data_IF_384088445722
#
_entry.id   IF_384088445722
#
_cell.length_a   1.000
_cell.length_b   1.000
_cell.length_c   1.000
_cell.angle_alpha   90.00
_cell.angle_beta   90.00
_cell.angle_gamma   90.00
#
_symmetry.space_group_name_H-M   'P 1'
#
loop_
_entity.id
_entity.type
_entity.pdbx_description
1 polymer ?
#
# COMPACT_ATOMS: atom_id res chain seq x y z
N UNK A 1 -3.23 16.91 -9.96
CA UNK A 1 -2.11 16.89 -9.01
C UNK A 1 -3.39 16.21 -7.73
N UNK A 2 -2.80 14.72 -7.32
CA UNK A 2 -4.04 14.02 -6.37
C UNK A 2 -3.73 15.17 -4.95
N UNK A 3 -5.09 15.32 -4.29
CA UNK A 3 -4.36 16.02 -2.66
C UNK A 3 -4.17 15.09 -1.78
N UNK A 4 -3.41 16.23 -1.16
CA UNK A 4 -2.44 15.56 0.09
C UNK A 4 -3.99 15.05 1.00
N UNK A 5 -3.79 14.18 1.95
CA UNK A 5 -4.55 13.21 2.66
C UNK A 5 -3.95 13.37 4.26
N UNK A 6 -4.75 13.83 5.19
CA UNK A 6 -3.52 13.74 6.96
C UNK A 6 -3.27 12.53 6.80
N UNK A 7 -4.09 11.16 6.22
CA UNK A 7 -2.96 10.06 6.18
C UNK A 7 -2.11 9.39 5.70
N UNK A 8 -1.42 10.15 4.66
CA UNK A 8 -0.22 10.42 3.86
C UNK A 8 0.80 10.48 4.70
N UNK A 9 2.22 9.68 4.19
CA UNK A 9 3.19 10.10 4.71
C UNK A 9 4.32 10.70 3.71
N UNK A 10 5.19 11.00 3.97
CA UNK A 10 6.18 12.10 3.38
C UNK A 10 6.87 11.01 2.29
N UNK A 11 7.47 11.18 1.01
CA UNK A 11 7.87 10.34 -0.09
C UNK A 11 8.93 9.62 0.72
N UNK A 12 10.01 10.91 1.43
CA UNK A 12 10.95 10.16 2.26
C UNK A 12 10.95 9.27 3.19
N UNK A 13 9.98 9.52 3.91
CA UNK A 13 9.26 8.04 5.40
C UNK A 13 8.99 6.86 4.26
N UNK A 14 8.26 7.39 2.89
CA UNK A 14 8.21 5.80 2.25
C UNK A 14 9.08 5.20 1.87
N UNK A 15 10.18 6.01 1.19
CA UNK A 15 11.51 5.05 0.49
C UNK A 15 11.94 4.32 1.69
N UNK A 16 11.71 4.51 2.52
CA UNK A 16 12.67 3.49 4.12
C UNK A 16 11.55 2.28 3.72
N UNK A 17 10.40 2.51 3.70
CA UNK A 17 9.57 1.47 3.66
C UNK A 17 9.16 0.40 2.10
N UNK A 18 9.59 1.26 1.53
CA UNK A 18 9.60 0.64 -0.33
C UNK A 18 10.20 -0.63 -0.53
N UNK A 19 11.72 -0.86 0.03
CA UNK A 19 12.23 -1.79 -0.11
C UNK A 19 11.13 -3.28 0.30
N UNK A 20 10.63 -2.95 1.51
CA UNK A 20 9.90 -4.08 2.19
C UNK A 20 8.63 -4.57 1.47
N UNK A 21 8.18 -3.32 1.02
CA UNK A 21 6.64 -3.59 -0.04
C UNK A 21 6.88 -4.56 -1.26
N UNK A 22 8.18 -3.87 -2.08
CA UNK A 22 8.79 -4.52 -3.05
C UNK A 22 8.91 -6.00 -2.95
N UNK A 23 9.20 -6.63 -1.81
CA UNK A 23 10.00 -7.98 -1.37
C UNK A 23 8.44 -8.43 -1.94
N UNK A 24 7.16 -7.72 -1.46
CA UNK A 24 6.19 -9.12 -1.27
C UNK A 24 5.78 -9.37 -2.72
N UNK A 25 6.36 -9.35 -3.68
CA UNK A 25 6.19 -9.90 -5.16
C UNK A 25 7.25 -9.97 -6.09
N UNK A 26 6.71 -11.27 -6.43
CA UNK A 26 7.37 -11.88 -7.57
C UNK A 26 7.65 -10.43 -8.89
N UNK A 27 8.78 -10.19 -9.20
CA UNK A 27 9.06 -9.36 -10.42
C UNK A 27 8.97 -10.23 -11.76
N UNK A 28 7.35 -10.14 -11.89
CA UNK A 28 7.44 -11.01 -13.74
C UNK A 28 7.43 -10.12 -14.51
N UNK A 29 6.69 -8.55 -14.44
CA UNK A 29 6.28 -7.84 -14.89
C UNK A 29 7.06 -6.39 -14.76
N UNK A 30 7.01 -5.57 -15.07
CA UNK A 30 7.41 -3.92 -14.55
C UNK A 30 5.95 -3.64 -14.06
N UNK A 31 6.22 -2.58 -13.19
CA UNK A 31 5.03 -2.18 -11.96
C UNK A 31 4.30 -0.70 -13.16
N UNK A 32 3.23 -0.38 -13.10
CA UNK A 32 2.73 0.54 -13.86
C UNK A 32 1.95 1.25 -12.87
N UNK A 33 1.78 0.93 -11.62
CA UNK A 33 1.52 2.21 -10.30
C UNK A 33 2.60 2.46 -9.40
N UNK A 34 2.55 4.03 -9.32
CA UNK A 34 3.31 4.08 -8.19
C UNK A 34 2.80 3.82 -7.30
N UNK A 35 4.08 2.82 -6.52
CA UNK A 35 3.79 2.66 -4.96
C UNK A 35 3.29 3.10 -4.17
N UNK A 36 4.08 4.54 -3.97
CA UNK A 36 3.41 5.29 -3.11
C UNK A 36 2.14 5.71 -2.83
N UNK A 37 1.18 5.67 -4.07
CA UNK A 37 0.14 6.03 -4.56
C UNK A 37 -1.00 5.21 -3.32
N UNK A 38 -0.48 3.94 -3.92
CA UNK A 38 -0.86 2.43 -3.55
C UNK A 38 -0.88 2.62 -2.09
N UNK A 39 0.38 2.71 -1.32
CA UNK A 39 0.20 2.33 -0.53
C UNK A 39 -0.22 3.91 0.77
N UNK A 40 -0.44 4.96 0.16
CA UNK A 40 -1.02 6.06 0.89
C UNK A 40 -2.33 5.72 0.71
N UNK A 41 -2.97 5.11 -0.13
CA UNK A 41 -4.30 4.43 0.11
C UNK A 41 -4.79 3.32 1.16
N UNK A 42 -3.87 2.41 1.20
CA UNK A 42 -3.98 2.11 2.02
C UNK A 42 -4.27 2.15 3.73
N UNK A 43 -3.00 3.68 3.50
CA UNK A 43 -3.19 4.43 4.95
C UNK A 43 -4.34 5.22 5.36
N UNK A 44 -4.88 5.64 3.96
CA UNK A 44 -6.11 6.36 4.36
C UNK A 44 -7.41 5.15 4.26
N UNK A 45 -7.55 4.05 3.77
CA UNK A 45 -8.68 3.16 4.85
C UNK A 45 -7.94 2.62 5.88
N UNK A 46 -6.78 2.02 6.36
CA UNK A 46 -6.76 2.55 7.51
C UNK A 46 -7.16 3.01 8.85
N UNK A 47 -6.81 4.77 8.41
CA UNK A 47 -7.10 5.52 9.11
C UNK A 47 -8.73 5.78 9.28
N UNK A 48 -9.29 6.02 8.06
CA UNK A 48 -10.72 6.42 7.73
C UNK A 48 -11.65 5.33 8.24
N UNK A 49 -11.18 4.06 8.45
CA UNK A 49 -11.85 2.60 8.41
C UNK A 49 -12.99 2.64 7.28
N UNK A 50 -12.49 3.28 6.20
CA UNK A 50 -13.85 3.48 5.09
C UNK A 50 -13.79 2.14 3.76
N UNK A 51 -14.28 1.75 4.07
CA UNK A 51 -14.71 0.69 2.46
C UNK A 51 -14.21 0.90 1.31
N UNK A 52 -13.28 -0.14 0.53
CA UNK A 52 -12.68 0.21 -0.05
C UNK A 52 -13.37 1.07 -1.47
N UNK A 53 -14.29 0.70 -1.84
CA UNK A 53 -15.16 1.39 -2.71
C UNK A 53 -15.41 2.89 -2.40
N UNK A 54 -15.18 2.76 -1.20
CA UNK A 54 -15.18 4.81 -0.92
C UNK A 54 -14.26 5.33 -0.91
N UNK A 55 -13.23 4.69 -1.52
CA UNK A 55 -11.67 5.56 -1.91
C UNK A 55 -11.85 6.56 -2.56
N UNK A 56 -11.10 8.13 -2.37
CA UNK A 56 -11.03 8.90 -3.16
C UNK A 56 -10.95 8.59 -4.91
N UNK A 57 -11.40 9.13 -6.06
CA UNK A 57 -11.64 8.97 -7.44
C UNK A 57 -10.08 9.52 -7.46
N UNK A 58 -9.05 10.16 -6.98
CA UNK A 58 -7.62 10.70 -7.53
C UNK A 58 -6.43 9.21 -7.03
N UNK A 59 -7.16 8.49 -6.16
CA UNK A 59 -6.39 7.55 -5.88
C UNK A 59 -6.35 6.09 -7.19
N UNK A 60 -5.42 5.62 -7.43
CA UNK A 60 -5.42 4.22 -8.28
C UNK A 60 -6.76 3.10 -7.93
N UNK A 61 -7.36 2.69 -8.81
CA UNK A 61 -8.50 2.19 -8.51
C UNK A 61 -8.58 1.03 -7.42
N UNK A 62 -9.67 1.02 -6.88
CA UNK A 62 -9.89 0.68 -6.22
C UNK A 62 -9.28 -1.53 -5.46
N UNK A 63 -9.31 -1.87 -6.93
CA UNK A 63 -9.05 -3.33 -6.91
C UNK A 63 -7.83 -3.73 -6.94
N UNK A 64 -7.05 -2.59 -7.87
CA UNK A 64 -5.67 -2.81 -7.69
C UNK A 64 -4.43 -2.15 -6.18
N UNK A 65 -5.52 -1.63 -5.49
CA UNK A 65 -4.98 -1.18 -3.82
C UNK A 65 -5.64 -2.11 -3.05
N UNK A 66 -6.24 -2.85 -3.40
CA UNK A 66 -6.73 -3.90 -2.49
C UNK A 66 -5.68 -5.21 -2.96
N UNK A 67 -5.64 -5.81 -4.22
CA UNK A 67 -4.74 -6.67 -4.48
C UNK A 67 -3.12 -6.42 -4.01
N UNK A 68 -2.92 -5.32 -4.19
CA UNK A 68 -1.19 -5.03 -2.81
C UNK A 68 -1.71 -4.87 -1.31
N UNK A 69 -2.71 -4.63 -0.98
CA UNK A 69 -2.72 -4.74 0.06
C UNK A 69 -2.61 -6.61 0.43
N UNK A 70 -3.50 -7.19 0.26
CA UNK A 70 -3.64 -8.50 -0.06
C UNK A 70 -2.70 -8.79 -0.11
N UNK A 71 -1.38 -9.09 -1.02
CA UNK A 71 -0.14 -9.24 -0.92
C UNK A 71 0.80 -8.97 0.23
N UNK A 72 0.76 -7.66 0.83
CA UNK A 72 1.44 -7.38 1.98
C UNK A 72 1.06 -8.01 3.02
N UNK A 73 -0.36 -8.02 3.41
CA UNK A 73 -1.18 -9.09 4.72
C UNK A 73 -0.77 -10.62 4.36
N UNK A 74 -0.63 -11.06 3.48
CA UNK A 74 -0.84 -12.57 3.47
C UNK A 74 0.79 -13.20 4.32
N UNK A 75 0.81 -13.93 4.78
CA UNK A 75 1.89 -14.75 5.81
C UNK A 75 2.26 -15.81 5.13
N UNK A 76 3.57 -15.98 4.90
CA UNK A 76 4.41 -17.15 4.04
C UNK A 76 4.72 -17.78 4.84
N UNK A 77 4.11 -19.13 5.33
CA UNK A 77 4.92 -20.03 6.70
C UNK A 77 4.95 -19.40 7.94
N UNK A 78 6.16 -19.83 8.04
CA UNK A 78 6.55 -19.15 9.59
C UNK A 78 7.18 -17.15 9.71
N UNK A 79 7.43 -17.01 7.91
CA UNK A 79 7.75 -15.23 7.83
C UNK A 79 6.00 -14.43 8.12
N UNK A 80 6.55 -13.57 9.06
CA UNK A 80 4.64 -12.40 9.18
C UNK A 80 4.43 -12.00 8.09
N UNK A 81 3.82 -11.12 8.09
CA UNK A 81 2.83 -10.26 6.60
C UNK A 81 3.92 -9.17 6.99
N UNK A 82 3.98 -8.62 5.71
CA UNK A 82 5.08 -7.00 5.49
C UNK A 82 4.10 -6.34 6.22
N UNK A 83 3.42 -6.34 7.08
CA UNK A 83 2.78 -5.25 7.13
C UNK A 83 2.49 -5.03 9.19
N UNK A 84 2.98 -5.94 9.78
CA UNK A 84 3.24 -6.34 11.25
C UNK A 84 4.30 -5.61 11.65
N UNK A 85 4.40 -4.77 12.46
CA UNK A 85 5.63 -4.21 13.05
C UNK A 85 6.35 -4.79 13.98
N UNK A 86 7.55 -4.85 13.68
CA UNK A 86 8.81 -5.41 14.01
C UNK A 86 9.32 -4.71 15.22
N UNK A 87 8.89 -5.36 16.51
CA UNK A 87 9.19 -4.49 17.67
C UNK A 87 10.26 -4.72 17.97
#
# INVERSE_FOLDING_TARGET
MRKNYPSDISREQFEKIRPILESGRKKTRPRKLDLYEVFCAVLYVLKSCCQWRMLPKDFPKWENIYYYFQIWSKKNGEKPSLLVKKN
#
